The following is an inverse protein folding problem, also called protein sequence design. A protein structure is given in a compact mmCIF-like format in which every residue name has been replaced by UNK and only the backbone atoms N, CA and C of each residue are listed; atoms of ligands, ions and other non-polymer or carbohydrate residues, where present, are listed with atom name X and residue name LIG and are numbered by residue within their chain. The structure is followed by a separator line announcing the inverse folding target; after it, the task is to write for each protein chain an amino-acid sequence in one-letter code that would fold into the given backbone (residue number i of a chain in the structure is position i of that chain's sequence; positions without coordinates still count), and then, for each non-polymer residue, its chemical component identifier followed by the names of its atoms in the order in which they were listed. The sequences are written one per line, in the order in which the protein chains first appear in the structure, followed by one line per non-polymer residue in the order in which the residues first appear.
data_IF_240847295388
#
_entry.id   IF_240847295388
#
_cell.length_a   1.000
_cell.length_b   1.000
_cell.length_c   1.000
_cell.angle_alpha   90.00
_cell.angle_beta   90.00
_cell.angle_gamma   90.00
#
_symmetry.space_group_name_H-M   'P 1'
#
loop_
_entity.id
_entity.type
_entity.pdbx_description
1 polymer ?
#
# COMPACT_ATOMS: atom_id res chain seq x y z
N UNK A 1 -27.77 29.55 -41.32
CA UNK A 1 -27.68 28.61 -42.85
C UNK A 1 -28.99 28.76 -42.93
N UNK A 2 -29.75 28.85 -44.55
CA UNK A 2 -30.79 28.54 -44.97
C UNK A 2 -30.59 27.20 -45.82
N UNK A 3 -31.21 26.71 -45.97
CA UNK A 3 -31.62 25.48 -46.92
C UNK A 3 -32.16 26.05 -48.59
N UNK A 4 -32.02 24.97 -49.55
CA UNK A 4 -31.95 25.26 -50.70
C UNK A 4 -33.52 26.03 -50.75
N UNK A 5 -34.83 26.20 -49.92
CA UNK A 5 -36.13 26.48 -50.03
C UNK A 5 -36.26 27.91 -49.13
N UNK A 6 -34.98 28.26 -48.61
CA UNK A 6 -34.87 30.06 -47.48
C UNK A 6 -35.48 29.12 -46.75
N UNK A 7 -35.57 28.17 -45.89
CA UNK A 7 -35.78 27.94 -44.31
C UNK A 7 -34.53 27.82 -43.96
N UNK A 8 -34.69 28.09 -42.24
CA UNK A 8 -33.46 27.67 -41.16
C UNK A 8 -32.69 26.34 -41.31
N UNK A 9 -32.08 26.47 -41.41
CA UNK A 9 -31.62 24.50 -40.81
C UNK A 9 -31.59 24.71 -39.51
N UNK A 10 -32.42 24.02 -39.10
CA UNK A 10 -32.22 23.56 -37.68
C UNK A 10 -31.39 22.33 -37.38
N UNK A 11 -30.17 22.82 -36.96
CA UNK A 11 -29.00 22.26 -35.83
C UNK A 11 -29.95 21.30 -35.04
N UNK A 12 -29.60 20.06 -34.88
CA UNK A 12 -30.29 19.49 -33.93
C UNK A 12 -29.15 19.47 -33.06
N UNK A 13 -28.75 19.77 -31.28
CA UNK A 13 -27.83 19.99 -30.88
C UNK A 13 -27.93 19.06 -29.55
N UNK A 14 -27.45 17.95 -29.32
CA UNK A 14 -27.92 17.11 -28.19
C UNK A 14 -27.60 17.76 -26.81
N UNK A 15 -28.53 18.28 -26.11
CA UNK A 15 -28.44 18.81 -25.13
C UNK A 15 -28.27 17.34 -23.83
N UNK A 16 -27.52 17.27 -23.11
CA UNK A 16 -27.70 16.13 -21.96
C UNK A 16 -28.22 17.51 -20.65
N UNK A 17 -29.37 17.22 -20.61
CA UNK A 17 -29.57 17.38 -19.31
C UNK A 17 -29.67 16.98 -17.81
N UNK A 18 -28.98 17.27 -16.80
CA UNK A 18 -29.28 17.09 -16.16
C UNK A 18 -30.26 16.72 -14.69
N UNK A 19 -30.73 15.85 -14.45
CA UNK A 19 -32.14 15.49 -13.63
C UNK A 19 -31.85 14.51 -12.54
N UNK A 20 -32.47 15.14 -11.68
CA UNK A 20 -32.65 14.76 -10.20
C UNK A 20 -33.89 13.70 -10.15
N UNK A 21 -33.94 12.91 -9.81
CA UNK A 21 -35.55 12.07 -8.81
C UNK A 21 -34.94 11.59 -7.61
N UNK A 22 -36.20 11.96 -6.99
CA UNK A 22 -36.04 11.48 -5.48
C UNK A 22 -36.57 10.22 -5.47
N UNK A 23 -35.49 9.59 -4.05
CA UNK A 23 -35.14 7.82 -4.07
C UNK A 23 -35.19 7.59 -2.67
N UNK A 24 -36.11 7.03 -2.28
CA UNK A 24 -36.04 6.20 -1.28
C UNK A 24 -34.89 5.50 -0.83
N UNK A 25 -33.50 5.86 0.70
CA UNK A 25 -32.76 5.22 0.52
C UNK A 25 -33.05 4.51 2.31
N UNK A 26 -32.81 3.15 2.24
CA UNK A 26 -33.28 2.58 3.71
C UNK A 26 -31.91 2.24 3.94
N UNK A 27 -31.36 1.90 5.54
CA UNK A 27 -30.15 1.59 5.85
C UNK A 27 -30.83 -0.01 5.92
N UNK A 28 -29.39 -1.15 5.63
CA UNK A 28 -29.58 -1.98 5.79
C UNK A 28 -30.26 -2.79 6.96
N UNK A 29 -30.33 -2.35 7.85
CA UNK A 29 -30.40 -2.48 9.17
C UNK A 29 -32.25 -2.63 9.06
N UNK A 30 -32.83 -1.55 8.26
CA UNK A 30 -34.23 -1.57 8.06
C UNK A 30 -34.51 -2.45 6.96
N UNK A 31 -34.16 -3.50 6.48
CA UNK A 31 -34.41 -4.90 5.30
C UNK A 31 -34.90 -5.78 6.14
N UNK A 32 -35.19 -6.43 5.50
CA UNK A 32 -35.46 -7.71 5.96
C UNK A 32 -35.59 -8.84 4.77
N UNK A 33 -34.47 -9.98 4.70
CA UNK A 33 -34.30 -11.07 3.61
C UNK A 33 -33.23 -11.67 3.80
N UNK A 34 -32.46 -12.56 2.59
CA UNK A 34 -31.21 -12.68 2.29
C UNK A 34 -30.13 -12.00 2.94
N UNK A 35 -29.29 -12.40 3.31
CA UNK A 35 -28.25 -11.41 3.27
C UNK A 35 -27.26 -11.19 2.57
N UNK A 36 -27.30 -10.17 2.10
CA UNK A 36 -27.09 -8.92 0.69
C UNK A 36 -25.02 -9.87 0.56
N UNK A 37 -24.83 -9.94 -0.47
CA UNK A 37 -23.60 -10.23 -1.10
C UNK A 37 -22.53 -9.49 -0.15
N UNK A 38 -21.58 -9.82 0.44
CA UNK A 38 -20.57 -9.22 1.03
C UNK A 38 -19.77 -8.27 -0.25
N UNK A 39 -20.05 -7.39 -0.85
CA UNK A 39 -19.43 -6.53 -1.88
C UNK A 39 -17.96 -5.70 -1.20
N UNK A 40 -17.93 -6.66 -0.21
CA UNK A 40 -16.29 -5.84 0.26
C UNK A 40 -15.42 -7.24 -0.06
N UNK A 41 -14.21 -6.82 -0.34
CA UNK A 41 -12.89 -7.82 -0.10
C UNK A 41 -13.03 -7.73 1.03
N UNK A 42 -12.66 -9.32 1.59
CA UNK A 42 -12.63 -9.41 2.92
C UNK A 42 -10.65 -9.08 3.66
N UNK A 43 -10.58 -8.63 4.57
CA UNK A 43 -9.38 -8.36 5.06
C UNK A 43 -8.50 -9.36 5.28
N UNK A 44 -7.24 -9.14 4.48
CA UNK A 44 -6.62 -9.91 4.29
C UNK A 44 -5.91 -10.47 5.46
N UNK A 45 -6.03 -11.30 6.17
CA UNK A 45 -5.70 -11.92 6.94
C UNK A 45 -4.09 -12.75 6.51
N UNK A 46 -2.90 -12.92 7.93
CA UNK A 46 -2.25 -13.37 7.56
C UNK A 46 -0.63 -12.75 8.30
N UNK A 47 0.77 -13.67 8.71
CA UNK A 47 1.48 -13.12 9.41
C UNK A 47 2.19 -12.99 8.11
N UNK A 48 3.62 -12.06 8.53
CA UNK A 48 4.24 -11.60 7.42
C UNK A 48 5.77 -11.57 8.40
N UNK A 49 6.22 -12.80 7.45
CA UNK A 49 8.36 -12.99 8.20
C UNK A 49 8.57 -11.84 8.18
N UNK A 50 9.17 -11.63 9.76
CA UNK A 50 10.23 -10.54 9.58
C UNK A 50 9.65 -9.21 9.41
N UNK A 51 8.38 -9.28 9.80
CA UNK A 51 7.21 -8.47 9.73
C UNK A 51 7.73 -6.93 10.53
N UNK A 52 8.68 -6.84 12.06
CA UNK A 52 9.01 -5.87 12.19
C UNK A 52 10.01 -4.81 11.22
N UNK A 53 10.96 -5.36 10.97
CA UNK A 53 12.04 -5.03 9.50
C UNK A 53 11.34 -4.87 8.44
N UNK A 54 10.29 -5.31 7.84
CA UNK A 54 10.15 -4.88 7.09
C UNK A 54 9.17 -3.88 6.93
N UNK A 55 8.41 -3.67 8.04
CA UNK A 55 7.50 -2.18 8.40
C UNK A 55 8.38 -1.27 9.05
N UNK A 56 9.57 -1.59 9.62
CA UNK A 56 10.74 0.36 9.66
C UNK A 56 11.14 0.46 8.17
N UNK A 57 11.82 -1.01 6.98
CA UNK A 57 12.09 -0.68 5.86
C UNK A 57 11.03 0.42 5.23
N UNK A 58 9.59 0.16 5.32
CA UNK A 58 8.49 0.73 4.92
C UNK A 58 8.46 2.15 5.37
N UNK A 59 8.82 2.08 6.63
CA UNK A 59 8.95 3.87 7.10
C UNK A 59 9.97 4.82 6.60
N UNK A 60 11.46 3.42 6.95
CA UNK A 60 12.87 4.53 5.85
C UNK A 60 12.52 4.73 4.38
N UNK A 61 12.13 4.12 3.90
CA UNK A 61 11.56 4.34 2.46
C UNK A 61 10.48 4.98 2.13
N UNK A 62 9.67 5.31 2.71
CA UNK A 62 8.46 6.24 2.62
C UNK A 62 8.84 7.83 2.65
N UNK A 63 8.52 8.58 1.37
CA UNK A 63 8.83 9.88 0.98
C UNK A 63 8.21 10.51 2.00
N UNK A 64 7.39 10.48 2.92
CA UNK A 64 6.77 11.18 4.28
C UNK A 64 6.73 10.50 4.93
N UNK A 65 6.58 10.96 6.41
CA UNK A 65 6.16 10.34 8.23
C UNK A 65 5.22 9.45 7.50
N UNK A 66 5.22 7.83 8.21
CA UNK A 66 4.05 7.02 8.37
C UNK A 66 3.24 7.17 10.09
N UNK A 67 2.50 7.51 10.12
CA UNK A 67 1.93 7.00 11.77
C UNK A 67 0.65 5.68 11.42
N UNK A 68 0.39 5.49 12.73
CA UNK A 68 -1.03 4.30 13.36
C UNK A 68 -1.55 5.31 13.97
N UNK A 69 -3.03 4.71 13.97
CA UNK A 69 -4.45 5.56 14.14
C UNK A 69 -5.53 5.01 14.13
N UNK A 70 -6.31 4.91 15.08
CA UNK A 70 -7.67 5.02 14.50
C UNK A 70 -8.58 5.86 13.62
N UNK A 71 -8.78 4.99 12.80
CA UNK A 71 -9.66 5.78 11.31
C UNK A 71 -10.77 5.52 11.62
N UNK A 72 -11.76 6.36 11.57
CA UNK A 72 -13.08 6.40 11.69
C UNK A 72 -13.45 6.21 10.30
N UNK A 73 -14.63 5.51 9.56
CA UNK A 73 -15.35 5.52 8.63
C UNK A 73 -14.83 4.26 7.73
N UNK A 74 -14.23 3.35 8.30
CA UNK A 74 -13.53 1.85 7.47
C UNK A 74 -12.21 1.95 6.67
N UNK A 75 -12.04 3.43 6.45
CA UNK A 75 -10.19 3.09 5.74
C UNK A 75 -9.50 2.34 6.24
N UNK A 76 -8.52 1.66 5.66
CA UNK A 76 -7.34 1.19 5.86
C UNK A 76 -6.43 2.08 6.35
N UNK A 77 -6.08 3.22 5.23
CA UNK A 77 -5.15 4.29 5.62
C UNK A 77 -5.59 5.24 4.71
N UNK A 78 -4.66 6.52 4.93
CA UNK A 78 -4.42 7.61 3.72
C UNK A 78 -3.60 7.89 3.52
N UNK A 79 -3.16 8.73 2.56
CA UNK A 79 -2.02 9.82 2.38
C UNK A 79 -2.64 11.07 2.33
N UNK A 80 -2.29 12.17 3.62
CA UNK A 80 -2.67 13.53 3.41
C UNK A 80 -1.80 14.20 3.10
N UNK A 81 -2.24 15.03 1.31
CA UNK A 81 -1.45 15.71 1.32
C UNK A 81 -1.34 17.05 1.76
N UNK A 82 -2.36 17.13 2.51
CA UNK A 82 -2.19 18.88 3.73
C UNK A 82 -1.28 18.63 4.73
N UNK A 83 -0.68 17.69 5.70
CA UNK A 83 -0.19 16.98 6.22
C UNK A 83 1.11 16.88 5.89
N UNK A 84 1.21 15.98 4.56
CA UNK A 84 2.81 15.13 3.86
C UNK A 84 3.23 14.28 4.88
N UNK A 85 2.02 13.04 5.33
CA UNK A 85 2.10 12.39 5.92
C UNK A 85 1.17 11.41 5.26
N UNK A 86 1.27 9.58 5.80
CA UNK A 86 0.57 8.58 5.87
C UNK A 86 -0.15 8.28 6.94
N UNK A 87 -1.21 8.17 7.18
CA UNK A 87 -1.76 7.23 8.03
C UNK A 87 -2.26 5.80 7.93
N UNK A 88 -2.22 4.93 9.04
CA UNK A 88 -2.68 3.77 8.74
C UNK A 88 -3.37 3.43 10.19
N UNK A 89 -4.42 2.21 9.62
CA UNK A 89 -5.26 2.10 10.41
C UNK A 89 -4.77 1.11 11.56
N UNK A 90 -4.68 1.03 12.77
CA UNK A 90 -4.42 0.71 13.95
C UNK A 90 -4.75 -0.90 14.16
N UNK A 91 -4.43 -1.53 14.85
CA UNK A 91 -4.69 -3.13 15.09
C UNK A 91 -5.60 -4.07 13.96
N UNK A 92 -4.93 -3.85 12.32
CA UNK A 92 -5.29 -4.70 11.43
C UNK A 92 -3.73 -5.61 11.62
N UNK A 93 -4.33 -6.75 10.85
CA UNK A 93 -3.83 -7.94 10.21
C UNK A 93 -2.48 -7.47 10.11
N UNK A 94 -0.79 -8.73 9.88
CA UNK A 94 0.55 -7.93 9.58
C UNK A 94 0.38 -7.87 8.08
N UNK A 95 -0.49 -8.64 7.66
CA UNK A 95 -0.67 -8.67 5.99
C UNK A 95 -1.49 -8.02 5.20
N UNK A 96 -2.23 -7.30 5.90
CA UNK A 96 -3.17 -6.03 5.65
C UNK A 96 -2.52 -4.71 5.71
N UNK A 97 -1.75 -4.71 7.21
CA UNK A 97 -0.42 -2.91 6.90
C UNK A 97 0.16 -3.00 6.25
N UNK A 98 1.18 -4.33 6.01
CA UNK A 98 1.87 -4.25 4.88
C UNK A 98 1.61 -3.65 3.83
N UNK A 99 0.76 -4.13 2.90
CA UNK A 99 -0.40 -4.00 1.78
C UNK A 99 -0.56 -2.71 1.89
N UNK A 100 -1.88 -1.79 2.99
CA UNK A 100 -2.02 -1.08 3.18
C UNK A 100 -0.85 0.38 3.47
N UNK A 101 0.18 -0.09 3.72
CA UNK A 101 1.42 1.07 3.86
C UNK A 101 2.13 1.03 2.21
N UNK A 102 2.58 -0.17 1.43
CA UNK A 102 2.47 0.03 -0.02
C UNK A 102 1.45 0.57 -0.66
N UNK A 103 -0.07 0.48 -0.53
CA UNK A 103 -0.75 1.26 -1.46
C UNK A 103 -0.45 2.75 -0.80
N UNK A 104 -0.28 3.36 0.17
CA UNK A 104 -0.03 4.90 0.59
C UNK A 104 1.01 5.47 0.19
N UNK A 105 2.05 4.56 0.37
CA UNK A 105 3.53 5.24 -0.35
C UNK A 105 3.48 5.32 -2.09
N UNK A 106 2.68 4.35 -2.49
CA UNK A 106 2.43 4.82 -4.27
C UNK A 106 1.66 6.14 -4.03
N UNK A 107 0.36 5.94 -3.28
CA UNK A 107 0.11 7.57 -3.25
C UNK A 107 0.76 8.53 -3.23
N UNK A 108 1.53 8.26 -2.11
CA UNK A 108 2.84 9.52 -2.08
C UNK A 108 3.59 10.07 -3.23
N UNK A 109 4.15 9.14 -4.10
CA UNK A 109 5.12 8.90 -4.64
C UNK A 109 4.42 9.57 -6.33
N UNK A 110 3.37 8.88 -6.58
CA UNK A 110 2.86 8.71 -7.75
C UNK A 110 1.91 9.70 -7.95
N UNK A 111 1.17 10.67 -6.74
CA UNK A 111 -0.20 11.12 -6.69
C UNK A 111 -0.26 12.30 -6.06
N UNK A 112 1.42 12.81 -5.35
CA UNK A 112 1.50 13.50 -4.90
C UNK A 112 1.57 15.19 -5.83
N UNK A 113 0.60 16.29 -5.36
CA UNK A 113 1.07 17.36 -5.75
C UNK A 113 1.14 18.43 -4.67
N UNK A 114 1.93 19.56 -5.30
CA UNK A 114 2.17 20.53 -4.60
C UNK A 114 1.00 21.08 -3.71
N UNK A 115 1.41 21.94 -2.81
CA UNK A 115 0.19 23.12 -2.40
C UNK A 115 -0.20 24.10 -3.13
N UNK A 116 0.88 25.02 -3.93
CA UNK A 116 0.59 25.96 -4.83
C UNK A 116 0.46 25.35 -6.09
N UNK A 117 0.07 23.91 -6.66
CA UNK A 117 0.48 23.51 -7.90
C UNK A 117 -1.03 24.70 -8.57
N UNK A 118 -0.79 24.87 -9.91
CA UNK A 118 -1.70 25.60 -10.59
C UNK A 118 -2.79 24.88 -10.93
N UNK A 119 -4.42 25.08 -11.05
CA UNK A 119 -5.62 25.02 -11.81
C UNK A 119 -5.36 23.56 -13.11
N UNK A 120 -4.57 24.27 -13.85
CA UNK A 120 -3.75 23.59 -15.22
C UNK A 120 -3.27 22.04 -14.49
N UNK A 121 -1.98 22.27 -13.51
CA UNK A 121 -1.16 21.25 -13.14
C UNK A 121 -2.06 20.18 -12.02
N UNK A 122 -3.60 20.40 -11.55
CA UNK A 122 -4.27 19.73 -11.08
C UNK A 122 -5.46 19.29 -11.64
N UNK A 123 -5.43 19.47 -12.98
CA UNK A 123 -6.12 19.01 -13.89
C UNK A 123 -5.67 18.13 -14.94
N UNK A 124 -4.46 18.13 -15.15
CA UNK A 124 -3.70 16.91 -15.70
C UNK A 124 -3.55 15.69 -14.80
N UNK A 125 -3.72 15.75 -13.57
CA UNK A 125 -4.12 14.31 -12.54
C UNK A 125 -4.23 13.64 -13.22
N UNK A 126 -4.26 12.38 -13.15
CA UNK A 126 -5.54 11.02 -13.12
C UNK A 126 -6.43 11.32 -12.44
N UNK A 127 -7.74 11.02 -13.14
CA UNK A 127 -8.90 10.19 -12.15
C UNK A 127 -8.93 9.96 -11.39
N UNK A 128 -9.86 9.94 -10.56
CA UNK A 128 -9.62 9.31 -8.86
C UNK A 128 -9.31 7.68 -8.95
N UNK A 129 -10.14 7.11 -10.02
CA UNK A 129 -10.59 5.74 -10.06
C UNK A 129 -8.78 5.06 -10.62
N UNK A 130 -8.72 6.11 -11.76
CA UNK A 130 -7.09 5.63 -12.08
C UNK A 130 -6.19 5.69 -11.22
N UNK A 131 -5.89 6.91 -10.11
CA UNK A 131 -5.18 6.35 -8.95
C UNK A 131 -5.38 5.76 -8.13
N UNK A 132 -6.37 4.98 -7.54
CA UNK A 132 -6.51 4.26 -7.06
C UNK A 132 -5.91 2.62 -7.83
N UNK A 133 -5.98 2.55 -8.79
CA UNK A 133 -5.81 1.35 -9.43
C UNK A 133 -3.77 1.54 -10.23
N UNK A 134 -3.65 2.13 -10.14
CA UNK A 134 -2.62 2.25 -10.07
C UNK A 134 -1.65 2.15 -8.50
N UNK A 135 -2.59 2.62 -7.58
CA UNK A 135 -1.51 2.87 -6.04
C UNK A 135 -1.90 1.05 -5.85
N UNK A 136 -2.61 0.34 -6.11
CA UNK A 136 -3.47 -0.99 -5.91
C UNK A 136 -2.52 -1.71 -6.43
N UNK A 137 -1.96 -1.20 -7.93
CA UNK A 137 -1.29 -2.38 -8.54
C UNK A 137 -0.24 -2.59 -8.38
N UNK A 138 0.74 -1.38 -7.68
CA UNK A 138 2.10 -1.27 -7.48
C UNK A 138 2.22 -2.00 -5.88
N UNK A 139 1.03 -1.66 -4.78
CA UNK A 139 0.96 -2.27 -3.82
C UNK A 139 0.67 -4.30 -4.01
N UNK A 140 0.47 -4.48 -4.76
CA UNK A 140 -0.09 -5.86 -5.60
C UNK A 140 1.48 -6.47 -5.78
N UNK A 141 2.14 -5.49 -7.10
CA UNK A 141 3.35 -6.20 -7.51
C UNK A 141 4.49 -5.98 -6.28
N UNK A 142 4.54 -5.21 -5.10
CA UNK A 142 5.83 -4.99 -4.08
C UNK A 142 5.21 -6.37 -3.38
N UNK A 143 3.77 -6.52 -2.82
CA UNK A 143 3.42 -7.60 -1.91
C UNK A 143 3.89 -8.75 -2.94
N UNK A 144 3.46 -9.39 -4.12
CA UNK A 144 4.14 -10.49 -4.37
C UNK A 144 5.32 -11.03 -4.41
N UNK A 145 6.40 -9.92 -5.05
CA UNK A 145 7.41 -9.74 -4.60
C UNK A 145 8.50 -10.36 -3.68
N UNK A 146 7.19 -9.96 -2.55
CA UNK A 146 7.85 -10.18 -0.69
C UNK A 146 7.27 -11.16 -0.56
N UNK A 147 6.39 -11.73 -1.52
CA UNK A 147 6.15 -13.31 -1.28
C UNK A 147 4.77 -13.46 -0.43
N UNK A 148 4.00 -12.05 -0.55
CA UNK A 148 2.91 -11.55 -0.30
C UNK A 148 1.64 -11.97 -0.91
N UNK A 149 0.96 -12.69 -0.60
CA UNK A 149 -0.35 -12.98 -2.06
C UNK A 149 -1.16 -11.87 -1.25
N UNK A 150 -1.79 -10.98 -2.39
CA UNK A 150 -3.00 -9.85 -2.00
C UNK A 150 -3.75 -10.16 -3.62
N UNK A 151 -3.51 -11.22 -4.05
CA UNK A 151 -4.43 -11.56 -5.43
C UNK A 151 -6.28 -11.40 -5.20
N UNK A 152 -6.69 -12.01 -4.39
CA UNK A 152 -7.71 -11.47 -4.23
C UNK A 152 -8.67 -10.48 -4.07
N UNK A 153 -7.32 -9.41 -3.21
CA UNK A 153 -8.11 -8.17 -3.01
C UNK A 153 -8.10 -7.70 -4.42
N UNK A 154 -6.59 -7.27 -4.96
CA UNK A 154 -6.60 -6.54 -5.71
C UNK A 154 -6.81 -6.52 -7.27
N UNK A 155 -7.26 -7.96 -7.90
CA UNK A 155 -7.68 -8.14 -8.96
C UNK A 155 -9.17 -7.43 -9.08
N UNK A 156 -9.96 -7.90 -8.45
CA UNK A 156 -11.31 -6.55 -8.65
C UNK A 156 -11.41 -5.39 -8.81
N UNK A 157 -10.66 -4.51 -8.41
CA UNK A 157 -10.07 -3.35 -8.49
C UNK A 157 -9.40 -3.11 -10.29
N UNK A 158 -9.24 -4.14 -10.72
CA UNK A 158 -7.95 -4.06 -11.89
C UNK A 158 -9.39 -4.11 -13.29
N UNK A 159 -10.12 -4.89 -12.53
CA UNK A 159 -11.07 -5.88 -13.55
C UNK A 159 -12.08 -4.71 -13.92
N UNK A 160 -12.33 -4.18 -13.08
CA UNK A 160 -13.30 -2.85 -12.85
C UNK A 160 -12.61 -1.77 -14.08
N UNK A 161 -11.50 -1.61 -13.43
CA UNK A 161 -11.02 -0.04 -14.09
C UNK A 161 -10.84 -0.74 -15.34
N UNK A 162 -10.36 -1.63 -15.98
CA UNK A 162 -9.94 -1.48 -17.21
C UNK A 162 -11.18 -1.90 -18.51
N UNK A 163 -12.41 -1.63 -17.72
CA UNK A 163 -13.37 -1.91 -18.81
C UNK A 163 -13.78 -0.56 -19.12
N UNK A 164 -14.00 -0.48 -20.77
CA UNK A 164 -14.15 0.68 -21.22
C UNK A 164 -13.30 1.86 -21.54
N UNK A 165 -11.36 1.39 -21.14
CA UNK A 165 -10.88 2.35 -21.12
C UNK A 165 -9.59 2.13 -22.35
N UNK A 166 -8.91 3.02 -22.98
CA UNK A 166 -8.25 2.58 -24.28
C UNK A 166 -6.63 2.30 -24.16
N UNK A 167 -6.57 1.26 -24.96
CA UNK A 167 -5.23 0.63 -24.55
C UNK A 167 -4.36 1.61 -24.83
N UNK A 168 -4.16 2.73 -25.21
CA UNK A 168 -2.72 3.58 -24.69
C UNK A 168 -2.64 3.89 -23.09
N UNK A 169 -4.10 4.25 -22.66
CA UNK A 169 -3.94 5.01 -21.38
C UNK A 169 -3.75 3.29 -20.44
N UNK A 170 -4.10 2.22 -21.06
CA UNK A 170 -3.74 0.64 -20.17
C UNK A 170 -2.75 0.78 -20.07
N UNK A 171 -1.74 1.13 -21.31
CA UNK A 171 -0.22 0.77 -20.84
C UNK A 171 0.43 1.98 -20.45
N UNK A 172 -0.18 3.18 -20.49
CA UNK A 172 0.37 4.31 -19.70
C UNK A 172 0.39 3.93 -18.30
N UNK A 173 -0.90 3.26 -17.73
CA UNK A 173 -0.73 3.46 -16.05
C UNK A 173 -0.21 1.90 -16.02
N UNK A 174 -0.26 0.98 -16.98
CA UNK A 174 0.94 0.01 -15.59
C UNK A 174 2.60 0.13 -16.36
N UNK A 175 2.83 1.29 -17.56
CA UNK A 175 3.90 1.50 -17.13
C UNK A 175 4.59 2.20 -15.71
N UNK A 176 3.78 2.90 -15.04
CA UNK A 176 3.69 3.58 -14.14
C UNK A 176 3.47 2.82 -13.10
N UNK A 177 2.80 2.07 -12.80
CA UNK A 177 2.60 0.66 -12.16
C UNK A 177 4.80 -0.08 -12.15
N UNK A 178 4.76 -0.64 -13.02
CA UNK A 178 5.62 -1.12 -13.24
C UNK A 178 7.23 -0.18 -12.98
N UNK A 179 7.02 0.74 -13.12
CA UNK A 179 8.09 1.93 -12.97
C UNK A 179 8.10 2.18 -11.18
N UNK A 180 6.76 2.62 -10.80
CA UNK A 180 7.17 2.60 -9.07
C UNK A 180 7.35 2.01 -8.16
N UNK A 181 6.58 -0.06 -8.70
CA UNK A 181 6.81 -0.65 -8.17
C UNK A 181 8.42 -1.41 -7.94
N UNK A 182 9.21 -1.08 -9.25
CA UNK A 182 10.88 -1.63 -9.14
C UNK A 182 11.46 -0.37 -8.28
N UNK A 183 10.99 0.50 -8.32
CA UNK A 183 11.77 1.78 -7.16
C UNK A 183 11.37 1.51 -5.61
N UNK A 184 10.17 0.79 -5.42
CA UNK A 184 10.03 0.66 -4.19
C UNK A 184 10.89 -0.96 -3.82
N UNK A 185 10.70 -1.70 -4.70
CA UNK A 185 11.54 -2.87 -4.65
C UNK A 185 12.94 -2.77 -4.67
N UNK A 186 13.20 -1.79 -4.99
CA UNK A 186 14.73 -1.47 -4.59
C UNK A 186 15.62 -0.84 -3.92
N UNK A 187 14.87 0.03 -3.64
CA UNK A 187 14.62 0.70 -2.22
C UNK A 187 14.35 -0.29 -0.93
N UNK A 188 13.50 -1.08 -0.89
CA UNK A 188 13.49 -1.99 0.06
C UNK A 188 14.57 -3.11 -0.03
N UNK A 189 14.74 -3.49 -0.78
CA UNK A 189 16.50 -4.42 -1.24
C UNK A 189 17.93 -3.93 -0.53
N UNK A 190 18.01 -2.38 -1.20
CA UNK A 190 18.83 -1.36 -0.89
C UNK A 190 19.12 -1.19 0.89
N UNK A 191 17.68 -1.14 1.49
CA UNK A 191 18.00 -0.98 3.04
C UNK A 191 18.22 -2.43 3.70
N UNK A 192 17.43 -3.35 3.24
CA UNK A 192 17.81 -4.74 3.60
C UNK A 192 19.73 -5.23 3.66
N UNK A 193 20.61 -4.44 2.35
CA UNK A 193 21.63 -4.67 2.50
C UNK A 193 22.51 -3.83 3.44
N UNK A 194 22.08 -2.66 3.55
CA UNK A 194 22.62 -1.72 4.94
C UNK A 194 22.29 -2.14 6.32
N UNK A 195 21.33 -2.74 6.34
CA UNK A 195 20.85 -2.94 7.99
C UNK A 195 22.13 -3.59 8.39
N UNK A 196 22.99 -4.55 7.95
CA UNK A 196 23.85 -5.34 8.54
C UNK A 196 25.11 -4.31 8.80
N UNK A 197 25.47 -3.42 8.06
CA UNK A 197 26.48 -2.23 8.34
C UNK A 197 26.37 -1.39 9.34
N UNK A 198 24.91 -0.89 9.61
CA UNK A 198 24.05 -0.38 10.43
C UNK A 198 24.62 -0.67 11.89
N UNK A 199 24.26 -2.55 12.33
CA UNK A 199 24.12 -3.13 13.23
C UNK A 199 25.84 -3.69 13.89
N UNK A 200 26.73 -3.60 12.72
CA UNK A 200 28.35 -3.42 12.72
C UNK A 200 28.56 -2.11 13.74
N UNK A 201 28.32 -0.99 13.08
CA UNK A 201 28.55 0.39 13.19
C UNK A 201 27.94 0.59 14.52
N UNK A 202 26.89 0.48 15.44
CA UNK A 202 26.57 0.10 16.12
C UNK A 202 26.51 -0.58 17.51
N UNK A 203 27.22 -1.63 17.00
CA UNK A 203 28.00 -2.50 18.06
C UNK A 203 29.30 -2.00 17.99
N UNK A 204 30.22 -1.48 17.58
CA UNK A 204 31.46 -0.79 17.58
C UNK A 204 31.15 0.37 18.39
N UNK A 205 30.62 1.28 18.27
CA UNK A 205 29.99 2.55 18.87
C UNK A 205 29.35 2.16 21.02
N UNK A 206 28.71 1.44 20.74
CA UNK A 206 28.45 0.49 22.08
C UNK A 206 29.73 0.03 22.50
N UNK A 207 30.69 -0.50 22.16
CA UNK A 207 31.70 -1.10 22.36
C UNK A 207 32.79 -0.32 23.15
N UNK A 208 32.86 0.87 22.09
CA UNK A 208 33.84 2.00 22.55
C UNK A 208 33.07 3.07 23.59
N UNK A 209 32.22 2.94 23.33
CA UNK A 209 31.13 3.79 24.88
C UNK A 209 31.32 3.23 26.31
N UNK A 210 30.96 1.51 26.00
CA UNK A 210 30.39 1.05 27.09
C UNK A 210 31.30 -0.62 27.25
N UNK A 211 32.49 -0.73 27.70
CA UNK A 211 33.80 -1.94 27.33
C UNK A 211 32.99 -3.01 27.98
N UNK A 212 32.35 -2.90 29.33
CA UNK A 212 32.21 -3.89 30.63
C UNK A 212 30.64 -4.19 30.17
N UNK A 213 29.81 -3.40 29.73
CA UNK A 213 28.41 -3.68 29.46
C UNK A 213 28.42 -4.98 28.21
N UNK A 214 29.09 -4.24 27.45
CA UNK A 214 29.56 -5.33 25.99
C UNK A 214 29.91 -6.46 26.24
N UNK A 215 30.90 -6.67 27.54
CA UNK A 215 30.91 -7.94 27.48
C UNK A 215 30.55 -8.76 28.34
N UNK A 216 29.36 -8.23 29.04
CA UNK A 216 28.76 -9.01 29.89
C UNK A 216 27.73 -9.27 29.07
N UNK A 217 26.99 -8.74 27.94
CA UNK A 217 26.31 -9.07 26.72
C UNK A 217 26.49 -9.74 26.64
N UNK A 218 27.69 -9.95 25.63
CA UNK A 218 28.34 -11.76 24.93
C UNK A 218 28.41 -12.64 25.49
N UNK A 219 28.59 -12.44 26.83
CA UNK A 219 28.64 -13.74 27.43
C UNK A 219 27.60 -14.57 28.49
N UNK A 220 26.33 -13.23 28.09
CA UNK A 220 24.67 -13.88 28.13
C UNK A 220 24.36 -14.44 26.80
N UNK A 221 24.98 -14.27 25.84
CA UNK A 221 24.11 -14.57 24.31
C UNK A 221 25.23 -15.85 24.36
N UNK A 222 26.43 -16.01 24.92
CA UNK A 222 26.93 -17.27 24.56
C UNK A 222 26.10 -18.44 26.30
N UNK A 223 25.86 -17.80 27.17
CA UNK A 223 25.43 -18.76 27.93
C UNK A 223 23.82 -19.12 27.72
N UNK A 224 23.15 -18.68 27.02
CA UNK A 224 21.66 -18.82 26.03
C UNK A 224 22.05 -20.08 25.20
N UNK A 225 23.10 -19.80 24.16
CA UNK A 225 23.25 -20.88 23.10
C UNK A 225 23.64 -22.28 23.26
N UNK A 226 24.73 -22.05 24.63
CA UNK A 226 25.68 -23.60 25.08
C UNK A 226 24.22 -24.63 25.60
N UNK A 227 23.59 -24.36 26.28
CA UNK A 227 22.62 -25.28 27.55
C UNK A 227 21.73 -26.24 25.61
N UNK A 228 21.57 -25.52 24.66
CA UNK A 228 20.66 -25.48 23.89
C UNK A 228 21.45 -27.05 22.77
N UNK A 229 22.60 -26.34 22.47
CA UNK A 229 23.64 -27.53 21.58
C UNK A 229 23.79 -28.80 22.77
N UNK A 230 23.85 -28.75 23.66
CA UNK A 230 24.08 -29.93 24.82
C UNK A 230 22.67 -30.57 24.48
N UNK A 231 22.03 -29.82 24.81
CA UNK A 231 20.27 -30.78 24.62
C UNK A 231 20.87 -31.81 23.28
N UNK A 232 20.55 -31.19 22.30
CA UNK A 232 20.51 -31.78 21.00
C UNK A 232 21.53 -32.82 21.05
N UNK A 233 22.84 -32.72 21.59
CA UNK A 233 23.96 -33.78 21.10
C UNK A 233 23.88 -34.72 22.07
N UNK A 234 23.44 -34.93 23.37
CA UNK A 234 22.85 -35.40 24.28
C UNK A 234 21.40 -36.68 23.73
N UNK A 235 20.70 -35.96 22.92
CA UNK A 235 19.85 -36.62 22.13
C UNK A 235 20.31 -37.61 20.97
N UNK A 236 21.06 -37.03 20.07
CA UNK A 236 21.69 -37.98 19.25
C UNK A 236 22.43 -38.93 19.54
N UNK A 237 22.95 -39.10 20.49
CA UNK A 237 23.74 -40.26 21.58
C UNK A 237 22.91 -41.38 22.01
N UNK A 238 21.20 -41.25 22.69
CA UNK A 238 20.85 -41.67 23.50
C UNK A 238 19.75 -42.67 21.92
N UNK A 239 20.13 -42.67 20.85
CA UNK A 239 19.61 -43.20 19.92
C UNK A 239 20.53 -44.10 19.17
N UNK A 240 21.79 -44.29 19.25
CA UNK A 240 22.33 -45.27 18.94
C UNK A 240 22.73 -46.51 20.23
#
# INVERSE_FOLDING_TARGET
MLDQDGKPLKEVVEITQVSFRPAAVFDISQTEGKELPTIGVEDLQGQVSEYDTLLETLKEISPVPIGFEEISGGSKGYYSLGEQRIAIQADMSQLQTIKTMVHEIAHSKLHAIDKDATPEEKAQRPDQYTREVQAEGVAYVVCQHLGLDTSDYSFSYVASWSTGKELSELKSSLDTIRTASAEIIDAIQHQKERRPEKEKLGMEKDEEQYPCLFQAMIKRKHRKIAPEAEKKRKSYEAIR
#
